data_IF_386568326802
#
_entry.id   IF_386568326802
#
_cell.length_a   1.000
_cell.length_b   1.000
_cell.length_c   1.000
_cell.angle_alpha   90.00
_cell.angle_beta   90.00
_cell.angle_gamma   90.00
#
_symmetry.space_group_name_H-M   'P 1'
#
loop_
_entity.id
_entity.type
_entity.pdbx_description
1 polymer ?
#
# COMPACT_ATOMS: atom_id res chain seq x y z
N UNK A 1 7.59 84.45 9.67
CA UNK A 1 7.98 83.33 8.92
C UNK A 1 8.60 82.94 10.59
N UNK A 2 7.99 81.35 11.46
CA UNK A 2 8.98 80.34 11.49
C UNK A 2 8.48 79.17 11.58
N UNK A 3 9.90 78.29 11.24
CA UNK A 3 10.28 77.22 11.14
C UNK A 3 9.36 76.10 11.57
N UNK A 4 9.12 75.24 10.89
CA UNK A 4 8.38 73.88 11.26
C UNK A 4 9.03 72.55 10.92
N UNK A 5 10.31 72.80 11.36
CA UNK A 5 10.68 70.93 11.14
C UNK A 5 9.80 70.17 11.32
N UNK A 6 9.30 69.36 10.39
CA UNK A 6 8.95 68.10 10.74
C UNK A 6 9.68 66.87 10.93
N UNK A 7 10.02 66.45 12.23
CA UNK A 7 10.85 65.27 12.31
C UNK A 7 9.75 63.92 12.34
N UNK A 8 9.96 63.25 11.18
CA UNK A 8 9.35 61.61 10.96
C UNK A 8 10.30 60.78 11.14
N UNK A 9 11.00 60.36 12.45
CA UNK A 9 11.78 59.33 12.46
C UNK A 9 10.74 58.36 13.70
N UNK A 10 11.08 57.18 13.50
CA UNK A 10 11.13 56.12 14.13
C UNK A 10 9.89 55.61 15.14
N UNK A 11 8.46 55.57 14.63
CA UNK A 11 7.71 54.12 14.96
C UNK A 11 7.38 52.92 14.25
N UNK A 12 8.15 52.81 13.27
CA UNK A 12 8.18 51.69 12.43
C UNK A 12 8.62 49.90 12.95
N UNK A 13 9.35 49.67 14.04
CA UNK A 13 10.25 48.79 13.98
C UNK A 13 9.51 47.88 15.56
N UNK A 14 8.83 48.51 16.17
CA UNK A 14 8.86 47.59 17.46
C UNK A 14 7.53 46.85 17.91
N UNK A 15 6.64 46.81 16.99
CA UNK A 15 5.58 46.41 16.96
C UNK A 15 5.50 44.94 16.20
N UNK A 16 6.85 44.21 15.74
CA UNK A 16 6.39 43.07 15.13
C UNK A 16 7.27 41.72 15.51
N UNK A 17 7.88 42.11 16.74
CA UNK A 17 8.69 41.00 18.06
C UNK A 17 7.92 40.33 18.67
N UNK A 18 6.54 41.02 18.91
CA UNK A 18 5.62 40.71 20.17
C UNK A 18 4.84 39.01 20.09
N UNK A 19 5.15 38.87 18.26
CA UNK A 19 4.11 37.75 18.92
C UNK A 19 4.53 36.15 17.95
N UNK A 20 5.89 36.41 17.55
CA UNK A 20 6.01 35.42 16.70
C UNK A 20 6.08 33.86 17.97
N UNK A 21 6.77 34.24 18.88
CA UNK A 21 7.20 33.41 20.10
C UNK A 21 5.64 32.76 20.42
N UNK A 22 4.48 33.98 20.26
CA UNK A 22 3.11 33.18 21.20
C UNK A 22 2.61 33.10 20.14
N UNK A 23 2.62 33.27 18.81
CA UNK A 23 1.66 32.42 17.93
C UNK A 23 1.70 30.81 17.71
N UNK A 24 3.87 30.90 17.85
CA UNK A 24 4.17 29.47 17.52
C UNK A 24 3.68 28.57 18.68
N UNK A 25 3.75 29.01 20.23
CA UNK A 25 3.18 28.51 21.00
C UNK A 25 1.86 27.97 21.28
N UNK A 26 1.07 28.98 20.52
CA UNK A 26 -0.38 28.85 20.65
C UNK A 26 -0.66 27.91 19.42
N UNK A 27 -0.05 27.83 18.75
CA UNK A 27 -0.20 26.54 17.19
C UNK A 27 0.20 25.34 18.29
N UNK A 28 0.98 25.34 18.22
CA UNK A 28 1.90 24.21 19.27
C UNK A 28 0.73 23.56 20.52
N UNK A 29 -0.06 24.12 21.23
CA UNK A 29 -0.78 23.94 22.26
C UNK A 29 -2.19 23.40 21.50
N UNK A 30 -2.58 23.95 20.18
CA UNK A 30 -3.83 23.67 19.62
C UNK A 30 -3.43 22.11 19.04
N UNK A 31 -2.39 22.14 18.24
CA UNK A 31 -1.97 20.79 17.64
C UNK A 31 -1.53 20.14 18.88
N UNK A 32 -1.49 19.99 19.56
CA UNK A 32 -1.24 19.08 21.02
C UNK A 32 -2.76 18.69 21.41
N UNK A 33 -3.60 19.38 21.85
CA UNK A 33 -4.80 19.25 22.18
C UNK A 33 -6.03 18.49 21.43
N UNK A 34 -5.79 18.90 20.16
CA UNK A 34 -6.70 18.75 18.73
C UNK A 34 -6.00 17.25 18.61
N UNK A 35 -4.93 16.72 18.68
CA UNK A 35 -4.10 15.38 18.20
C UNK A 35 -4.57 14.45 19.56
N UNK A 36 -4.29 15.31 21.16
CA UNK A 36 -5.05 14.63 22.01
C UNK A 36 -6.07 14.37 21.74
N UNK A 37 -7.10 14.90 21.63
CA UNK A 37 -8.37 14.41 21.50
C UNK A 37 -8.99 13.54 20.24
N UNK A 38 -8.38 13.49 19.18
CA UNK A 38 -8.59 12.98 18.18
C UNK A 38 -8.41 11.87 18.00
N UNK A 39 -6.60 11.94 18.63
CA UNK A 39 -6.23 10.22 19.00
C UNK A 39 -7.03 9.59 20.35
N UNK A 40 -6.98 10.05 21.43
CA UNK A 40 -7.62 9.13 22.28
C UNK A 40 -9.34 8.68 21.75
N UNK A 41 -9.68 9.58 21.29
CA UNK A 41 -11.42 8.65 20.34
C UNK A 41 -10.74 8.12 19.58
N UNK A 42 -10.17 8.21 18.42
CA UNK A 42 -9.53 7.04 17.56
C UNK A 42 -8.95 6.06 18.00
N UNK A 43 -7.87 5.84 19.24
CA UNK A 43 -7.69 4.43 19.82
C UNK A 43 -9.08 3.86 20.84
N UNK A 44 -9.52 4.75 21.70
CA UNK A 44 -10.98 4.20 22.10
C UNK A 44 -11.80 3.55 21.17
N UNK A 45 -11.98 4.22 20.09
CA UNK A 45 -13.25 3.64 19.20
C UNK A 45 -12.40 2.27 18.14
N UNK A 46 -10.98 2.82 18.27
CA UNK A 46 -10.23 1.38 17.69
C UNK A 46 -10.49 -0.14 18.58
N UNK A 47 -9.94 0.42 19.53
CA UNK A 47 -10.11 -0.41 21.06
C UNK A 47 -11.45 -1.67 21.06
N UNK A 48 -12.50 -0.46 21.12
CA UNK A 48 -13.76 -1.06 21.27
C UNK A 48 -13.86 -2.01 20.25
N UNK A 49 -13.89 -1.76 18.68
CA UNK A 49 -13.95 -2.48 17.48
C UNK A 49 -13.13 -3.87 17.79
N UNK A 50 -11.59 -3.53 17.95
CA UNK A 50 -10.94 -4.73 18.43
C UNK A 50 -11.67 -5.35 19.04
N UNK A 51 -11.94 -5.27 20.80
CA UNK A 51 -12.55 -6.12 21.37
C UNK A 51 -13.70 -6.74 21.23
N UNK A 52 -14.82 -6.26 20.44
CA UNK A 52 -16.44 -6.70 20.28
C UNK A 52 -16.42 -7.44 19.00
N UNK A 53 -15.58 -7.31 17.99
CA UNK A 53 -15.58 -7.74 16.11
C UNK A 53 -14.32 -8.28 15.72
N UNK A 54 -13.14 -8.04 17.23
CA UNK A 54 -12.00 -9.15 16.75
C UNK A 54 -11.30 -10.24 17.86
N UNK A 55 -11.97 -10.51 19.20
CA UNK A 55 -12.12 -10.99 20.06
C UNK A 55 -10.37 -10.14 20.61
N UNK A 56 -10.13 -9.23 20.18
CA UNK A 56 -8.54 -8.78 20.90
C UNK A 56 -7.06 -9.63 19.89
N UNK A 57 -7.69 -9.62 18.91
CA UNK A 57 -6.56 -11.07 17.93
C UNK A 57 -6.26 -10.12 17.28
N UNK A 58 -5.04 -9.58 17.39
CA UNK A 58 -4.31 -8.64 16.58
C UNK A 58 -3.96 -9.24 15.01
N UNK A 59 -3.41 -10.37 14.70
CA UNK A 59 -3.72 -11.01 13.49
C UNK A 59 -4.63 -11.16 12.52
N UNK A 60 -6.00 -11.20 13.43
CA UNK A 60 -7.28 -10.87 12.54
C UNK A 60 -7.32 -9.99 12.32
N UNK A 61 -7.65 -8.51 12.90
CA UNK A 61 -7.69 -7.66 13.07
C UNK A 61 -6.56 -6.82 11.83
N UNK A 62 -5.24 -6.91 11.27
CA UNK A 62 -4.65 -6.80 10.44
C UNK A 62 -4.38 -7.64 9.17
N UNK A 63 -5.11 -8.96 9.42
CA UNK A 63 -5.27 -9.11 8.48
C UNK A 63 -5.78 -8.47 6.88
N UNK A 64 -5.08 -8.73 5.62
CA UNK A 64 -5.35 -8.70 4.82
C UNK A 64 -6.53 -8.98 3.58
N UNK A 65 -6.82 -10.41 4.62
CA UNK A 65 -7.87 -10.90 3.93
C UNK A 65 -9.44 -10.10 3.84
N UNK A 66 -10.09 -10.45 2.71
CA UNK A 66 -11.36 -9.93 2.78
C UNK A 66 -12.40 -10.69 3.43
N UNK A 67 -12.38 -11.69 3.57
CA UNK A 67 -13.10 -12.37 4.77
C UNK A 67 -13.13 -11.70 6.42
N UNK A 68 -12.88 -10.41 6.27
CA UNK A 68 -13.17 -10.00 7.95
C UNK A 68 -14.34 -10.19 8.38
N UNK A 69 -14.82 -10.47 9.64
CA UNK A 69 -15.58 -10.56 10.42
C UNK A 69 -16.99 -9.78 9.57
N UNK A 70 -18.21 -10.96 9.24
CA UNK A 70 -19.15 -10.71 8.38
C UNK A 70 -19.82 -9.55 9.69
N UNK A 71 -19.73 -9.48 10.52
CA UNK A 71 -20.59 -8.56 11.39
C UNK A 71 -19.74 -6.94 11.27
N UNK A 72 -18.48 -7.08 11.35
CA UNK A 72 -17.72 -5.85 11.45
C UNK A 72 -18.29 -5.04 10.05
N UNK A 73 -18.12 -5.38 8.69
CA UNK A 73 -18.74 -5.22 7.24
C UNK A 73 -20.03 -4.70 7.37
N UNK A 74 -20.95 -5.15 8.20
CA UNK A 74 -22.47 -4.91 8.25
C UNK A 74 -22.08 -3.52 8.64
N UNK A 75 -21.78 -3.56 10.10
CA UNK A 75 -21.64 -2.75 11.32
C UNK A 75 -20.84 -0.86 10.44
N UNK A 76 -19.89 -1.48 9.25
CA UNK A 76 -19.37 0.01 8.67
C UNK A 76 -20.55 0.02 7.64
N UNK A 77 -21.33 -0.50 7.19
CA UNK A 77 -22.27 0.03 6.00
C UNK A 77 -23.64 0.95 6.58
N UNK A 78 -23.49 0.87 7.78
CA UNK A 78 -24.34 1.58 8.94
C UNK A 78 -24.58 3.07 8.35
N UNK A 79 -25.32 3.60 7.45
CA UNK A 79 -25.58 5.02 7.18
C UNK A 79 -25.56 6.14 8.44
N UNK A 80 -25.75 5.72 9.58
CA UNK A 80 -26.10 6.41 10.81
C UNK A 80 -23.99 6.57 11.50
N UNK A 81 -23.32 6.23 10.74
CA UNK A 81 -21.95 5.90 11.23
C UNK A 81 -21.33 7.26 10.70
N UNK A 82 -21.12 8.37 11.89
CA UNK A 82 -20.64 9.78 11.57
C UNK A 82 -19.01 9.31 11.04
N UNK A 83 -18.19 7.83 10.92
CA UNK A 83 -17.04 7.75 10.93
C UNK A 83 -17.13 6.02 9.85
N UNK A 84 -16.63 6.97 8.60
CA UNK A 84 -16.42 6.26 6.93
C UNK A 84 -15.53 4.64 6.99
N UNK A 85 -16.28 3.54 7.13
CA UNK A 85 -15.28 2.20 6.89
C UNK A 85 -13.96 2.06 6.63
N UNK A 86 -13.54 3.44 5.91
CA UNK A 86 -11.91 3.20 5.80
C UNK A 86 -11.29 3.54 7.06
N UNK A 87 -12.11 4.59 7.78
CA UNK A 87 -11.30 5.26 8.89
C UNK A 87 -10.99 4.30 9.78
N UNK A 88 -12.46 3.79 10.15
CA UNK A 88 -12.46 2.74 11.30
C UNK A 88 -11.63 1.49 10.98
N UNK A 89 -11.45 1.64 9.97
CA UNK A 89 -10.73 0.19 9.74
C UNK A 89 -9.25 0.43 10.25
N UNK A 90 -8.51 1.51 9.85
CA UNK A 90 -7.50 2.97 10.38
C UNK A 90 -7.03 2.27 11.73
N UNK A 91 -8.68 2.75 12.25
CA UNK A 91 -8.72 2.84 14.01
C UNK A 91 -8.50 1.66 14.70
N UNK A 92 -8.74 0.28 14.44
CA UNK A 92 -8.76 -0.68 14.60
C UNK A 92 -7.61 -1.46 14.38
N UNK A 93 -6.77 -0.99 13.32
CA UNK A 93 -5.42 -1.58 13.13
C UNK A 93 -4.64 -0.80 14.01
N UNK A 94 -4.83 0.57 14.17
CA UNK A 94 -3.88 0.98 15.25
C UNK A 94 -3.96 0.68 16.57
N UNK A 95 -5.07 0.63 16.92
CA UNK A 95 -5.36 -0.17 17.90
C UNK A 95 -4.66 -1.60 18.77
N UNK A 96 -4.74 -2.19 17.10
CA UNK A 96 -3.85 -3.81 16.95
C UNK A 96 -2.38 -3.45 17.53
N UNK A 97 -2.01 -2.55 16.60
CA UNK A 97 -1.04 -2.06 16.74
C UNK A 97 0.43 -1.87 18.06
N UNK A 98 -1.15 -0.86 18.80
CA UNK A 98 -0.58 -0.85 20.17
C UNK A 98 -0.45 -1.56 21.40
N UNK A 99 -1.34 -2.17 21.05
CA UNK A 99 -1.05 -4.01 21.50
C UNK A 99 0.12 -4.97 21.03
N UNK A 100 0.05 -4.47 19.88
CA UNK A 100 1.55 -5.63 19.24
C UNK A 100 3.03 -4.82 20.31
N UNK A 101 2.80 -3.04 20.07
CA UNK A 101 4.31 -2.10 20.73
C UNK A 101 4.08 -2.45 22.35
N UNK A 102 2.67 -2.74 22.78
CA UNK A 102 3.23 -3.20 24.41
C UNK A 102 3.32 -4.32 24.54
N UNK A 103 3.20 -5.06 23.91
CA UNK A 103 3.84 -6.60 24.05
C UNK A 103 5.37 -6.84 23.76
N UNK A 104 5.62 -6.01 23.18
CA UNK A 104 6.97 -5.75 22.66
C UNK A 104 7.83 -4.50 23.78
N UNK A 105 7.52 -4.08 24.36
CA UNK A 105 7.62 -3.43 25.42
C UNK A 105 8.21 -2.04 24.42
N UNK A 106 7.46 -1.35 23.45
CA UNK A 106 7.88 -0.22 22.72
C UNK A 106 6.99 1.02 23.13
N UNK A 107 7.45 2.14 23.89
CA UNK A 107 6.36 3.02 24.31
C UNK A 107 6.57 3.95 23.24
N UNK A 108 5.37 4.33 22.88
CA UNK A 108 4.75 4.71 21.66
C UNK A 108 4.17 6.16 22.07
N UNK A 109 4.32 6.92 23.25
CA UNK A 109 3.78 7.98 23.90
C UNK A 109 3.86 9.17 22.65
N UNK A 110 5.57 9.15 22.38
CA UNK A 110 5.90 10.31 21.49
C UNK A 110 5.48 10.29 20.24
N UNK A 111 4.78 9.25 19.57
CA UNK A 111 4.38 9.22 18.54
C UNK A 111 2.75 9.64 18.27
N UNK A 112 2.82 10.74 17.21
CA UNK A 112 1.38 11.54 16.93
C UNK A 112 0.06 10.04 16.31
N UNK A 113 -0.61 9.81 16.12
CA UNK A 113 -1.69 9.49 15.78
C UNK A 113 -1.68 9.40 14.20
N UNK A 114 -1.12 10.66 13.05
CA UNK A 114 -0.37 10.21 12.09
C UNK A 114 0.56 9.37 11.65
N UNK A 115 1.96 9.49 12.98
CA UNK A 115 2.78 8.36 12.84
C UNK A 115 2.31 7.07 12.80
N UNK A 116 1.33 6.47 13.86
CA UNK A 116 0.40 5.10 14.07
C UNK A 116 0.12 4.68 12.80
N UNK A 117 -1.07 5.50 12.27
CA UNK A 117 -1.77 5.27 10.82
C UNK A 117 -0.66 4.73 9.85
N UNK A 118 0.24 5.73 9.80
CA UNK A 118 1.68 5.45 8.69
C UNK A 118 2.37 4.05 9.03
N UNK A 119 2.39 3.78 10.06
CA UNK A 119 2.99 2.78 10.74
C UNK A 119 2.08 1.23 10.25
N UNK A 120 1.07 1.22 10.71
CA UNK A 120 -0.05 0.34 10.09
C UNK A 120 0.07 0.49 8.76
N UNK A 121 0.83 0.49 7.60
CA UNK A 121 1.25 0.23 6.42
C UNK A 121 2.52 -1.30 6.90
N UNK A 122 3.03 -1.69 7.24
CA UNK A 122 4.01 -2.75 7.66
C UNK A 122 3.19 -3.39 8.48
N UNK A 123 3.81 -4.64 8.27
CA UNK A 123 3.26 -6.00 8.34
C UNK A 123 4.34 -5.91 10.43
N UNK A 124 3.19 -6.66 11.41
CA UNK A 124 3.75 -6.45 12.63
C UNK A 124 4.57 -7.62 12.84
N UNK A 125 5.87 -7.29 12.00
CA UNK A 125 7.03 -8.05 12.50
C UNK A 125 8.45 -7.23 13.01
N UNK A 126 9.46 -7.63 13.31
CA UNK A 126 10.64 -6.69 14.08
C UNK A 126 10.97 -5.55 13.28
N UNK A 127 11.12 -5.76 12.06
CA UNK A 127 11.34 -4.54 11.05
C UNK A 127 10.12 -3.21 11.44
N UNK A 128 8.80 -3.07 11.84
CA UNK A 128 8.38 -1.96 12.43
C UNK A 128 8.73 -1.65 13.36
N UNK A 129 8.86 -2.95 14.76
CA UNK A 129 9.50 -2.27 15.98
C UNK A 129 10.87 -1.20 15.77
N UNK A 130 11.67 -1.60 15.11
CA UNK A 130 13.18 -0.90 14.47
C UNK A 130 12.63 0.44 14.11
N UNK A 131 11.71 0.80 13.16
CA UNK A 131 11.36 1.69 12.54
C UNK A 131 10.29 2.98 13.44
N UNK A 132 10.05 2.05 14.18
CA UNK A 132 9.09 3.14 15.41
C UNK A 132 10.48 3.64 16.72
N UNK A 133 11.27 2.95 16.86
CA UNK A 133 12.45 3.41 17.65
C UNK A 133 12.68 4.38 16.90
N UNK A 134 12.88 4.21 15.95
CA UNK A 134 14.07 5.05 15.14
C UNK A 134 13.35 6.26 14.98
N UNK A 135 12.03 6.41 14.28
CA UNK A 135 10.95 7.55 14.16
C UNK A 135 11.22 8.29 16.12
N UNK A 136 10.67 7.67 17.09
CA UNK A 136 11.29 8.02 18.45
C UNK A 136 12.32 8.92 18.39
N UNK A 137 13.27 7.74 18.66
CA UNK A 137 14.87 8.28 18.92
C UNK A 137 15.34 9.68 17.52
N UNK A 138 15.03 10.03 16.57
CA UNK A 138 15.14 10.19 15.56
C UNK A 138 14.49 12.34 15.95
N UNK A 139 13.14 11.65 16.62
CA UNK A 139 12.09 12.86 16.14
C UNK A 139 11.44 12.94 14.81
N UNK A 140 11.18 11.89 14.08
CA UNK A 140 10.85 11.92 12.61
C UNK A 140 9.85 12.81 12.53
N UNK A 141 9.92 13.72 11.41
CA UNK A 141 8.53 13.75 10.81
C UNK A 141 7.65 13.04 10.16
N UNK A 142 6.18 13.40 10.03
CA UNK A 142 5.53 12.37 9.41
C UNK A 142 5.77 12.10 7.94
N UNK A 143 6.29 13.23 7.11
CA UNK A 143 6.35 12.83 5.93
C UNK A 143 7.86 11.99 5.49
N UNK A 144 8.95 12.06 6.64
CA UNK A 144 9.86 11.01 6.56
C UNK A 144 9.95 9.55 6.89
N UNK A 145 8.83 9.51 8.27
CA UNK A 145 8.47 8.28 8.20
C UNK A 145 7.66 7.81 7.27
N UNK A 146 7.09 8.64 6.53
CA UNK A 146 6.32 7.98 5.17
C UNK A 146 6.96 7.82 3.96
N UNK A 147 7.38 8.15 3.66
CA UNK A 147 8.76 7.93 3.31
C UNK A 147 9.83 6.73 3.21
N UNK A 148 10.30 6.38 4.66
CA UNK A 148 10.85 5.71 5.02
C UNK A 148 9.94 3.99 4.73
N UNK A 149 8.39 3.86 5.20
CA UNK A 149 7.72 2.93 5.28
C UNK A 149 7.13 2.50 3.73
N UNK A 150 7.26 3.51 2.52
CA UNK A 150 6.97 3.56 1.10
C UNK A 150 8.40 2.49 1.22
N UNK A 151 9.51 3.00 0.81
CA UNK A 151 11.02 2.57 0.48
C UNK A 151 11.02 1.18 0.78
N UNK A 152 10.29 1.02 2.20
CA UNK A 152 10.35 -0.52 2.93
C UNK A 152 9.79 -1.14 1.86
N UNK A 153 8.51 -0.70 1.72
CA UNK A 153 7.40 -1.57 1.27
C UNK A 153 8.11 -2.01 0.11
N UNK A 154 8.38 -0.92 -0.57
CA UNK A 154 8.80 -1.19 -2.32
C UNK A 154 10.06 -2.19 -2.60
N UNK A 155 11.07 -2.13 -1.66
CA UNK A 155 12.34 -3.10 -1.36
C UNK A 155 11.48 -4.24 -1.23
N UNK A 156 10.58 -4.77 -0.58
CA UNK A 156 9.35 -6.06 -0.11
C UNK A 156 9.33 -6.32 -1.32
N UNK A 157 8.35 -5.73 -2.42
CA UNK A 157 7.90 -5.53 -3.45
C UNK A 157 9.03 -6.23 -4.59
N UNK A 158 10.07 -5.56 -4.88
CA UNK A 158 11.03 -6.30 -6.13
C UNK A 158 11.74 -6.95 -5.25
N UNK A 159 11.92 -7.55 -3.84
CA UNK A 159 12.64 -9.09 -3.41
C UNK A 159 11.91 -10.15 -3.38
N UNK A 160 10.50 -9.74 -3.81
CA UNK A 160 9.62 -10.80 -3.83
C UNK A 160 9.70 -10.77 -5.49
N UNK A 161 9.33 -9.72 -6.40
CA UNK A 161 9.32 -10.28 -7.75
C UNK A 161 10.71 -10.67 -8.20
N UNK A 162 12.01 -10.56 -7.71
CA UNK A 162 13.24 -10.99 -7.84
C UNK A 162 13.15 -13.06 -6.94
N UNK A 163 12.83 -12.94 -6.12
CA UNK A 163 12.10 -14.50 -5.95
C UNK A 163 11.35 -14.83 -6.45
N UNK A 164 10.27 -14.15 -7.70
CA UNK A 164 9.67 -15.17 -8.07
C UNK A 164 10.06 -15.16 -9.96
N UNK A 165 10.89 -14.84 -10.14
CA UNK A 165 11.39 -14.99 -11.60
C UNK A 165 12.42 -15.42 -11.18
N UNK A 166 12.57 -16.96 -11.17
CA UNK A 166 13.74 -18.06 -11.82
C UNK A 166 12.73 -19.40 -11.39
N UNK A 167 11.61 -19.81 -11.89
CA UNK A 167 11.50 -20.95 -12.55
C UNK A 167 11.48 -21.17 -13.49
N UNK A 168 11.72 -22.01 -14.21
CA UNK A 168 10.66 -22.37 -15.93
C UNK A 168 9.53 -22.70 -15.50
N UNK A 169 9.18 -23.32 -14.47
CA UNK A 169 8.11 -24.02 -14.02
C UNK A 169 6.61 -22.68 -14.14
N UNK A 170 6.97 -21.67 -13.63
CA UNK A 170 6.04 -20.69 -13.67
C UNK A 170 5.73 -19.52 -14.86
N UNK A 171 6.70 -19.69 -15.37
CA UNK A 171 6.35 -18.85 -17.04
C UNK A 171 5.57 -20.33 -18.16
N UNK A 172 5.92 -21.56 -17.72
CA UNK A 172 5.14 -22.37 -18.31
C UNK A 172 3.62 -21.75 -18.51
N UNK A 173 3.21 -22.12 -17.08
CA UNK A 173 1.93 -22.20 -16.44
C UNK A 173 0.98 -20.98 -17.27
N UNK A 174 1.64 -19.85 -16.79
CA UNK A 174 1.61 -19.02 -17.19
C UNK A 174 1.33 -18.38 -18.72
N UNK A 175 1.64 -19.01 -19.52
CA UNK A 175 1.44 -18.99 -20.68
C UNK A 175 0.69 -20.03 -21.03
N UNK A 176 0.27 -21.33 -20.50
CA UNK A 176 -0.93 -22.47 -20.74
C UNK A 176 -2.09 -21.12 -20.22
N UNK A 177 -2.31 -20.48 -18.91
CA UNK A 177 -3.68 -20.32 -18.80
C UNK A 177 -3.77 -18.87 -19.54
N UNK A 178 -2.82 -18.18 -20.22
CA UNK A 178 -3.17 -17.30 -21.46
C UNK A 178 -3.79 -17.65 -22.33
N UNK A 179 -3.24 -19.08 -23.29
CA UNK A 179 -3.53 -19.61 -24.01
C UNK A 179 -5.05 -20.40 -23.96
N UNK A 180 -5.27 -20.74 -22.75
CA UNK A 180 -6.32 -21.35 -22.51
C UNK A 180 -7.55 -20.67 -22.41
N UNK A 181 -7.50 -19.23 -21.92
CA UNK A 181 -7.81 -17.96 -21.57
C UNK A 181 -8.67 -17.81 -23.37
N UNK A 182 -7.90 -17.50 -23.92
CA UNK A 182 -7.93 -16.94 -25.29
C UNK A 182 -8.67 -18.12 -26.20
N UNK A 183 -8.36 -18.87 -25.91
CA UNK A 183 -8.99 -20.12 -27.20
C UNK A 183 -10.39 -20.27 -26.56
N UNK A 184 -10.59 -19.77 -25.30
CA UNK A 184 -12.12 -19.88 -24.81
C UNK A 184 -13.08 -18.52 -25.36
N UNK A 185 -12.40 -17.73 -25.66
CA UNK A 185 -13.15 -16.28 -26.01
C UNK A 185 -14.38 -16.70 -27.23
N UNK A 186 -15.14 -16.04 -26.57
CA UNK A 186 -16.43 -15.92 -27.64
C UNK A 186 -16.38 -15.46 -29.03
N UNK A 187 -15.30 -14.70 -29.44
CA UNK A 187 -14.87 -14.32 -30.67
C UNK A 187 -14.33 -15.18 -31.67
N UNK A 188 -13.89 -16.68 -30.81
CA UNK A 188 -13.24 -17.75 -31.62
C UNK A 188 -14.67 -18.71 -32.11
N UNK A 189 -15.43 -18.96 -31.09
CA UNK A 189 -17.13 -19.46 -31.47
C UNK A 189 -17.90 -18.87 -32.01
N UNK A 190 -18.20 -17.46 -32.01
CA UNK A 190 -19.59 -17.04 -32.26
C UNK A 190 -19.11 -16.04 -33.73
N UNK A 191 -19.58 -16.91 -34.89
CA UNK A 191 -18.92 -15.72 -36.63
C UNK A 191 -20.14 -14.91 -36.65
N UNK A 192 -21.38 -15.01 -35.28
CA UNK A 192 -22.26 -13.43 -35.72
C UNK A 192 -21.54 -12.55 -35.45
N UNK A 193 -20.66 -12.24 -34.36
CA UNK A 193 -20.01 -11.19 -33.79
C UNK A 193 -18.97 -10.91 -34.82
N UNK A 194 -18.12 -11.42 -35.76
CA UNK A 194 -17.23 -11.26 -36.60
C UNK A 194 -17.96 -10.60 -38.07
N UNK A 195 -18.93 -11.06 -38.21
CA UNK A 195 -20.01 -10.63 -39.28
C UNK A 195 -20.39 -9.00 -39.06
N UNK A 196 -20.89 -9.10 -37.80
CA UNK A 196 -20.97 -7.46 -37.51
C UNK A 196 -19.82 -6.16 -37.56
N UNK A 197 -18.61 -7.04 -37.39
CA UNK A 197 -17.62 -5.89 -37.62
C UNK A 197 -17.20 -5.39 -38.57
N UNK A 198 -16.10 -4.18 -39.08
CA UNK A 198 -16.14 -3.96 -40.00
C UNK A 198 -15.08 -4.29 -40.82
N UNK A 199 -15.00 -4.04 -42.33
CA UNK A 199 -14.15 -5.13 -43.22
C UNK A 199 -12.91 -5.07 -42.97
N UNK A 200 -12.49 -3.79 -42.57
CA UNK A 200 -10.82 -3.17 -42.25
C UNK A 200 -10.38 -4.25 -41.14
N UNK A 201 -11.37 -3.79 -39.80
CA UNK A 201 -11.57 -4.58 -38.54
C UNK A 201 -10.86 -6.46 -38.89
N UNK A 202 -12.05 -6.71 -39.60
CA UNK A 202 -11.59 -7.97 -40.25
C UNK A 202 -10.65 -8.51 -40.58
N UNK A 203 -9.86 -7.38 -42.04
CA UNK A 203 -8.34 -7.55 -42.41
C UNK A 203 -7.54 -7.86 -41.62
N UNK A 204 -7.16 -6.03 -40.46
CA UNK A 204 -6.30 -6.14 -39.54
C UNK A 204 -6.15 -7.80 -38.21
N UNK A 205 -8.06 -7.92 -38.13
CA UNK A 205 -7.91 -9.29 -37.37
C UNK A 205 -7.19 -10.29 -37.63
N UNK A 206 -7.44 -10.39 -39.18
CA UNK A 206 -6.49 -11.73 -39.97
C UNK A 206 -5.10 -11.57 -40.08
N UNK A 207 -4.79 -10.75 -40.53
CA UNK A 207 -2.89 -10.43 -40.42
C UNK A 207 -2.98 -10.40 -39.15
N UNK A 208 -3.09 -9.75 -37.67
CA UNK A 208 -2.39 -10.31 -36.81
C UNK A 208 -2.36 -11.33 -35.80
N UNK A 209 -3.59 -12.56 -36.38
CA UNK A 209 -4.00 -13.83 -36.21
C UNK A 209 -2.60 -14.50 -36.96
N UNK A 210 -3.09 -14.22 -38.06
CA UNK A 210 -1.66 -14.86 -38.97
C UNK A 210 -0.09 -15.09 -38.28
N UNK A 211 0.02 -13.75 -37.99
CA UNK A 211 1.29 -13.21 -37.09
C UNK A 211 1.36 -14.21 -36.20
N UNK A 212 0.41 -14.22 -34.80
CA UNK A 212 0.90 -14.58 -33.52
C UNK A 212 0.74 -16.25 -34.21
N UNK A 213 0.47 -16.89 -35.29
CA UNK A 213 -0.07 -18.09 -35.58
C UNK A 213 2.20 -18.82 -36.03
N UNK A 214 2.37 -17.68 -36.51
CA UNK A 214 3.60 -17.72 -37.15
C UNK A 214 4.57 -17.49 -36.03
N UNK A 215 4.58 -16.35 -35.07
CA UNK A 215 5.40 -16.43 -33.47
C UNK A 215 5.16 -17.49 -33.02
N UNK A 216 3.79 -18.00 -32.61
CA UNK A 216 3.50 -19.76 -31.88
C UNK A 216 4.32 -20.65 -32.56
N UNK A 217 4.48 -20.92 -34.50
CA UNK A 217 5.21 -21.82 -34.26
C UNK A 217 6.48 -21.80 -34.17
N UNK A 218 7.21 -20.35 -34.13
CA UNK A 218 8.65 -20.36 -33.81
C UNK A 218 9.09 -20.85 -32.37
N UNK A 219 8.08 -20.59 -31.40
CA UNK A 219 7.96 -20.98 -29.94
C UNK A 219 7.78 -22.48 -29.80
N UNK A 220 6.91 -23.32 -30.32
CA UNK A 220 7.08 -24.44 -30.47
C UNK A 220 8.48 -25.01 -30.88
N UNK A 221 9.59 -24.68 -31.90
CA UNK A 221 10.42 -25.32 -32.03
C UNK A 221 11.74 -24.98 -31.25
N UNK A 222 11.69 -23.83 -30.76
CA UNK A 222 12.04 -23.71 -29.45
C UNK A 222 12.00 -24.76 -28.30
N UNK A 223 10.69 -24.53 -27.97
CA UNK A 223 10.92 -25.32 -26.93
C UNK A 223 10.85 -27.29 -27.00
N UNK A 224 10.62 -27.60 -28.61
CA UNK A 224 11.32 -28.68 -29.08
C UNK A 224 12.86 -28.83 -29.09
N UNK A 225 13.33 -27.57 -28.78
CA UNK A 225 14.99 -27.66 -29.13
C UNK A 225 15.20 -28.17 -27.44
N UNK A 226 14.48 -27.55 -26.55
CA UNK A 226 14.94 -27.18 -25.11
C UNK A 226 14.80 -28.70 -24.91
N UNK A 227 13.57 -29.52 -24.67
CA UNK A 227 13.14 -30.88 -24.91
C UNK A 227 14.30 -31.62 -24.91
N UNK A 228 15.18 -31.31 -25.93
CA UNK A 228 15.94 -32.63 -27.14
C UNK A 228 17.53 -31.82 -26.34
N UNK A 229 17.39 -30.51 -25.59
CA UNK A 229 18.70 -30.38 -25.12
C UNK A 229 18.61 -30.87 -23.31
N UNK A 230 17.35 -30.76 -22.66
CA UNK A 230 17.29 -31.54 -21.44
C UNK A 230 17.36 -32.99 -21.85
N UNK A 231 16.72 -34.19 -22.18
CA UNK A 231 17.20 -35.16 -22.90
C UNK A 231 18.70 -35.27 -22.99
N UNK A 232 19.32 -34.63 -23.54
CA UNK A 232 20.57 -34.96 -23.82
C UNK A 232 21.52 -35.01 -22.19
N UNK A 233 21.10 -33.88 -21.51
CA UNK A 233 21.83 -34.03 -20.45
C UNK A 233 21.34 -34.51 -19.40
N UNK A 234 20.17 -35.00 -19.10
CA UNK A 234 19.58 -36.42 -18.53
C UNK A 234 20.55 -38.02 -19.12
N UNK A 235 20.83 -38.27 -20.33
CA UNK A 235 21.41 -39.21 -20.89
C UNK A 235 22.97 -39.31 -20.47
N UNK A 236 23.85 -37.85 -20.46
CA UNK A 236 25.11 -37.61 -19.87
C UNK A 236 25.48 -38.05 -18.55
N UNK A 237 24.20 -37.37 -17.52
CA UNK A 237 24.04 -38.19 -16.19
C UNK A 237 24.18 -39.57 -15.93
N UNK A 238 23.55 -40.15 -17.07
CA UNK A 238 23.02 -41.72 -16.21
C UNK A 238 24.57 -42.57 -16.97
N UNK A 239 25.18 -41.71 -17.44
CA UNK A 239 26.85 -42.71 -18.17
C UNK A 239 27.97 -42.50 -17.36
N UNK A 240 27.62 -42.02 -16.08
CA UNK A 240 28.54 -41.63 -15.01
C UNK A 240 28.14 -42.82 -13.67
#
# INVERSE_FOLDING_TARGET
>A
MPDRTIKNDEQGAVTQTVDKAFIEKSVQFINDKANETLYQGAIEIGSYLLKHFFDDNIVLATSKNPRKPKSFKVLCKNKNLAVPYTTLTIMVRVAAQELFFNENNVDTGKLSYTHKSDLVRLENTSEKLEIARLCIENNLSTRELSHLVSNKRQKRLEKRKSQKDDTPFTNIATIEQLLNKTIKSELVTDLSKLRGMHQKTREDLKDKTARLIESMLKTTKECKRLIKNLERVEKEKTSF
#
